data_IF_935253860239
#
_entry.id   IF_935253860239
#
_cell.length_a   1.000
_cell.length_b   1.000
_cell.length_c   1.000
_cell.angle_alpha   90.00
_cell.angle_beta   90.00
_cell.angle_gamma   90.00
#
_symmetry.space_group_name_H-M   'P 1'
#
loop_
_entity.id
_entity.type
_entity.pdbx_description
1 polymer ?
#
# COMPACT_ATOMS: atom_id res chain seq x y z
N UNK A 1 -6.77 -0.70 11.49
CA UNK A 1 -5.08 -0.35 11.59
C UNK A 1 -4.09 0.27 10.04
N UNK A 2 -3.70 0.96 10.56
CA UNK A 2 -2.18 1.50 9.18
C UNK A 2 -1.93 0.63 8.71
N UNK A 3 -2.03 0.10 7.51
CA UNK A 3 -0.68 -0.75 6.69
C UNK A 3 0.13 0.40 6.15
N UNK A 4 1.61 -0.27 6.82
CA UNK A 4 2.45 0.41 5.95
C UNK A 4 3.96 -0.25 5.67
N UNK A 5 4.12 0.04 4.72
CA UNK A 5 5.21 -1.04 3.36
C UNK A 5 6.23 -0.12 3.13
N UNK A 6 6.91 0.38 2.70
CA UNK A 6 8.34 0.69 1.66
C UNK A 6 8.07 0.33 0.60
N UNK A 7 8.25 1.84 0.13
CA UNK A 7 8.37 1.85 -1.43
C UNK A 7 8.97 0.76 -2.35
N UNK A 8 10.01 -0.09 -1.65
CA UNK A 8 10.29 -0.86 -2.63
C UNK A 8 9.13 -2.21 -2.78
N UNK A 9 7.97 -2.45 -1.73
CA UNK A 9 7.40 -3.21 -1.80
C UNK A 9 6.55 -3.03 -3.15
N UNK A 10 6.66 -1.91 -3.46
CA UNK A 10 5.68 -1.57 -5.08
C UNK A 10 6.82 -2.28 -6.18
N UNK A 11 7.42 -3.26 -6.48
CA UNK A 11 7.97 -4.01 -7.17
C UNK A 11 6.94 -5.50 -7.19
N UNK A 12 6.61 -5.80 -5.77
CA UNK A 12 5.59 -6.90 -5.92
C UNK A 12 4.55 -6.83 -6.28
N UNK A 13 4.03 -6.46 -7.28
CA UNK A 13 3.00 -5.87 -8.04
C UNK A 13 1.68 -6.92 -7.31
N UNK A 14 1.69 -8.08 -7.15
CA UNK A 14 0.65 -8.90 -7.11
C UNK A 14 0.25 -9.10 -5.40
N UNK A 15 1.38 -9.28 -4.62
CA UNK A 15 1.38 -9.03 -3.34
C UNK A 15 0.30 -7.44 -2.87
N UNK A 16 1.03 -6.43 -3.21
CA UNK A 16 0.53 -5.14 -3.08
C UNK A 16 -1.07 -5.16 -3.11
N UNK A 17 -1.33 -5.52 -4.91
CA UNK A 17 -2.86 -5.94 -5.22
C UNK A 17 -3.59 -6.39 -4.47
N UNK A 18 -3.07 -8.23 -3.89
CA UNK A 18 -3.90 -8.45 -3.19
C UNK A 18 -4.34 -7.76 -1.94
N UNK A 19 -3.11 -7.45 -1.08
CA UNK A 19 -2.97 -6.95 0.35
C UNK A 19 -4.29 -5.80 -0.06
N UNK A 20 -4.13 -4.77 -1.03
CA UNK A 20 -5.08 -3.84 -0.82
C UNK A 20 -6.48 -4.27 -1.14
N UNK A 21 -6.79 -5.41 -1.97
CA UNK A 21 -8.24 -5.91 -1.96
C UNK A 21 -8.61 -6.64 -0.47
N UNK A 22 -7.94 -7.12 -0.07
CA UNK A 22 -8.28 -7.92 1.41
C UNK A 22 -8.51 -6.93 2.66
N UNK A 23 -7.81 -5.83 2.68
CA UNK A 23 -7.39 -5.11 3.33
C UNK A 23 -8.85 -4.11 3.49
N UNK A 24 -8.97 -3.78 2.37
CA UNK A 24 -10.08 -2.73 2.38
C UNK A 24 -9.95 -1.60 2.86
N UNK A 25 -8.33 -1.05 3.02
CA UNK A 25 -8.05 0.16 3.67
C UNK A 25 -6.71 0.84 2.97
N UNK A 26 -6.53 2.11 2.68
CA UNK A 26 -5.32 2.50 2.09
C UNK A 26 -4.49 1.96 3.15
N UNK A 27 -3.23 1.36 2.08
CA UNK A 27 -1.79 1.30 1.86
C UNK A 27 -0.75 2.45 2.08
N UNK A 28 -0.03 2.67 3.06
CA UNK A 28 1.06 4.35 3.44
C UNK A 28 2.27 3.58 3.11
N UNK A 29 2.56 4.22 1.66
CA UNK A 29 4.36 3.80 0.91
C UNK A 29 5.07 5.19 1.95
N UNK A 30 6.24 4.29 2.37
CA UNK A 30 7.03 5.04 2.60
C UNK A 30 7.84 4.83 2.02
N UNK A 31 9.32 6.07 1.79
CA UNK A 31 10.34 6.01 1.13
C UNK A 31 11.39 7.28 2.52
N UNK A 32 12.59 6.73 2.62
CA UNK A 32 13.43 6.99 3.50
C UNK A 32 13.02 7.35 4.77
N UNK A 33 11.76 6.42 5.24
CA UNK A 33 11.91 6.90 6.41
C UNK A 33 10.07 7.38 6.45
N UNK A 34 9.93 8.51 5.81
CA UNK A 34 8.87 9.31 5.13
C UNK A 34 7.64 8.85 4.51
N UNK A 35 6.38 9.30 4.68
CA UNK A 35 5.37 8.71 4.05
C UNK A 35 5.31 9.19 3.25
N UNK A 36 5.03 8.89 1.85
CA UNK A 36 5.12 9.12 0.31
C UNK A 36 3.86 9.18 -0.37
N UNK A 37 3.51 7.77 -0.38
CA UNK A 37 2.29 7.48 -1.14
C UNK A 37 1.41 6.58 -0.56
N UNK A 38 0.39 6.42 -1.18
CA UNK A 38 -0.76 6.04 -0.35
C UNK A 38 -1.62 5.27 -1.45
N UNK A 39 -1.75 3.93 -1.01
CA UNK A 39 -2.13 2.63 -2.76
C UNK A 39 -3.23 2.16 -1.61
N UNK A 40 -4.33 2.29 -2.56
CA UNK A 40 -5.78 1.37 -2.35
C UNK A 40 -6.38 0.87 -3.14
N UNK A 41 -7.47 -0.26 -2.95
CA UNK A 41 -8.29 -0.56 -4.09
C UNK A 41 -8.83 0.48 -4.63
N UNK A 42 -9.38 0.18 -6.35
CA UNK A 42 -10.02 1.05 -6.47
C UNK A 42 -11.26 1.12 -6.25
N UNK A 43 -12.18 0.19 -5.64
CA UNK A 43 -13.61 0.27 -4.98
C UNK A 43 -13.54 1.57 -4.08
N UNK A 44 -12.05 1.45 -3.83
CA UNK A 44 -11.87 2.20 -2.16
C UNK A 44 -11.90 3.69 -2.07
N UNK A 45 -11.53 4.01 -3.45
CA UNK A 45 -11.16 5.25 -3.91
C UNK A 45 -12.53 5.90 -4.51
#
# INVERSE_FOLDING_TARGET
MKRIRPITDLRKTNAISDDAHQLQEPIFITKNGYSDLVVMAHELY
#
